data_IF_324946641347
#
_entry.id   IF_324946641347
#
_cell.length_a   1.000
_cell.length_b   1.000
_cell.length_c   1.000
_cell.angle_alpha   90.00
_cell.angle_beta   90.00
_cell.angle_gamma   90.00
#
_symmetry.space_group_name_H-M   'P 1'
#
loop_
_entity.id
_entity.type
_entity.pdbx_description
1 polymer ?
#
# COMPACT_ATOMS: atom_id res chain seq x y z
N UNK A 1 18.72 -9.07 -5.01
CA UNK A 1 18.56 -8.90 -3.66
C UNK A 1 19.81 -7.58 -3.27
N UNK A 2 20.73 -7.21 -4.29
CA UNK A 2 21.41 -6.06 -3.38
C UNK A 2 21.23 -5.06 -3.59
N UNK A 3 20.61 -4.33 -4.43
CA UNK A 3 20.29 -2.45 -5.15
C UNK A 3 18.90 -2.07 -3.76
N UNK A 4 18.23 -2.53 -2.99
CA UNK A 4 17.15 -2.28 -2.50
C UNK A 4 17.86 -2.11 -1.23
N UNK A 5 18.88 -2.24 -0.20
CA UNK A 5 19.40 -2.15 0.69
C UNK A 5 20.00 -0.91 0.64
N UNK A 6 21.11 -1.24 -0.40
CA UNK A 6 21.86 -0.23 -1.17
C UNK A 6 21.05 1.71 -1.08
N UNK A 7 20.04 1.66 -1.28
CA UNK A 7 19.41 2.99 -1.62
C UNK A 7 18.27 3.39 -1.47
N UNK A 8 17.00 2.42 -1.30
CA UNK A 8 15.99 2.95 -0.59
C UNK A 8 16.21 3.41 1.00
N UNK A 9 16.38 1.76 1.82
CA UNK A 9 16.33 1.58 3.10
C UNK A 9 17.83 2.74 3.54
N UNK A 10 18.96 2.75 2.71
CA UNK A 10 19.31 3.61 3.36
C UNK A 10 19.22 5.11 3.03
N UNK A 11 18.28 5.30 2.09
CA UNK A 11 18.13 6.67 2.06
C UNK A 11 17.15 7.09 3.63
N UNK A 12 16.15 6.12 3.53
CA UNK A 12 15.31 6.65 4.49
C UNK A 12 16.11 6.30 5.61
N UNK A 13 16.92 5.20 6.40
CA UNK A 13 17.76 5.69 7.27
C UNK A 13 18.32 6.70 7.26
N UNK A 14 19.23 7.48 6.90
CA UNK A 14 20.24 8.71 6.43
C UNK A 14 19.13 9.58 6.84
N UNK A 15 17.55 10.25 5.92
CA UNK A 15 16.60 11.27 6.24
C UNK A 15 16.32 11.02 7.77
N UNK A 16 16.40 10.07 8.31
CA UNK A 16 15.54 10.06 10.02
C UNK A 16 14.18 10.41 9.97
N UNK A 17 13.36 9.85 9.13
CA UNK A 17 12.04 10.68 9.28
C UNK A 17 11.42 9.89 10.72
N UNK A 18 11.14 11.08 11.81
CA UNK A 18 10.31 10.78 12.60
C UNK A 18 9.22 10.16 12.98
N UNK A 19 8.09 9.99 11.36
CA UNK A 19 7.42 9.04 11.06
C UNK A 19 7.24 7.95 10.19
N UNK A 20 8.32 7.70 10.29
CA UNK A 20 8.44 6.57 9.12
C UNK A 20 9.69 5.55 10.07
N UNK A 21 8.94 4.25 10.07
CA UNK A 21 9.10 3.28 10.93
C UNK A 21 9.89 1.90 10.06
N UNK A 22 11.34 1.56 9.73
CA UNK A 22 11.55 0.45 9.00
C UNK A 22 11.53 -1.05 9.74
N UNK A 23 10.51 -1.85 9.36
CA UNK A 23 10.11 -3.43 9.75
C UNK A 23 10.88 -4.59 9.35
N UNK A 24 11.47 -5.32 10.00
CA UNK A 24 11.66 -7.14 9.18
C UNK A 24 10.99 -7.71 9.82
N UNK A 25 9.97 -7.55 10.41
CA UNK A 25 9.30 -8.70 11.31
C UNK A 25 8.37 -9.31 9.88
N UNK A 26 7.48 -9.96 10.06
CA UNK A 26 6.43 -10.54 9.04
C UNK A 26 5.67 -9.91 8.26
N UNK A 27 5.27 -9.89 7.02
CA UNK A 27 4.41 -8.64 6.46
C UNK A 27 2.89 -9.17 6.83
N UNK A 28 2.60 -10.30 7.59
CA UNK A 28 1.13 -10.76 7.77
C UNK A 28 0.87 -10.08 9.37
N UNK A 29 2.24 -10.27 9.90
CA UNK A 29 2.33 -9.57 11.19
C UNK A 29 1.93 -8.23 11.31
N UNK A 30 2.69 -7.62 10.51
CA UNK A 30 2.59 -6.23 10.13
C UNK A 30 1.31 -5.50 9.77
N UNK A 31 0.62 -6.46 9.26
CA UNK A 31 -0.89 -6.00 8.98
C UNK A 31 -2.06 -5.64 9.92
N UNK A 32 -1.34 -6.76 11.35
CA UNK A 32 -2.73 -6.72 12.44
C UNK A 32 -2.46 -4.70 12.75
N UNK A 33 -1.18 -4.43 12.81
CA UNK A 33 -0.53 -2.95 13.18
C UNK A 33 -1.41 -2.02 12.16
N UNK A 34 -1.33 -1.58 11.00
CA UNK A 34 -1.70 -0.65 9.99
C UNK A 34 -3.25 -0.77 9.86
N UNK A 35 -3.23 0.63 9.78
CA UNK A 35 -4.91 1.26 9.53
C UNK A 35 -4.64 1.06 7.95
N UNK A 36 -3.82 1.46 7.39
CA UNK A 36 -3.46 1.68 5.46
C UNK A 36 -2.42 0.98 4.91
N UNK A 37 -2.13 0.10 4.16
CA UNK A 37 -1.51 -0.25 3.05
C UNK A 37 -1.13 0.62 2.00
N UNK A 38 -0.05 1.09 1.56
CA UNK A 38 0.15 1.46 0.35
C UNK A 38 1.41 0.48 -0.96
N UNK A 39 0.77 0.13 -1.33
CA UNK A 39 1.78 -0.62 -2.58
C UNK A 39 2.31 -0.06 -4.40
N UNK A 40 3.42 -0.04 -3.94
CA UNK A 40 3.62 0.61 -5.81
C UNK A 40 3.47 -0.34 -6.88
N UNK A 41 3.17 -1.92 -6.73
CA UNK A 41 2.56 -2.38 -7.26
C UNK A 41 1.85 -3.45 -6.85
N UNK A 42 0.88 -4.22 -7.45
CA UNK A 42 -0.64 -5.27 -6.85
C UNK A 42 0.38 -6.75 -7.16
N UNK A 43 1.36 -7.00 -6.37
CA UNK A 43 1.95 -8.29 -6.27
C UNK A 43 1.57 -8.77 -4.97
N UNK A 44 2.04 -9.65 -4.17
CA UNK A 44 2.21 -10.38 -2.77
C UNK A 44 1.02 -9.67 -2.01
N UNK A 45 2.14 -9.18 -1.58
CA UNK A 45 1.59 -7.66 -0.51
C UNK A 45 0.14 -7.33 -0.72
N UNK A 46 -0.27 -6.96 -1.95
CA UNK A 46 -1.41 -6.33 -2.35
C UNK A 46 -2.47 -7.10 -1.54
N UNK A 47 -1.93 -7.85 -2.50
CA UNK A 47 -3.20 -9.53 -2.36
C UNK A 47 -3.26 -9.89 -0.95
N UNK A 48 -2.44 -10.44 -0.23
CA UNK A 48 -2.35 -9.87 1.70
C UNK A 48 -2.59 -9.32 2.29
N UNK A 49 -2.65 -7.87 2.01
CA UNK A 49 -3.46 -7.32 2.75
C UNK A 49 -4.86 -6.78 2.24
N UNK A 50 -5.21 -7.04 1.55
CA UNK A 50 -6.87 -7.10 0.69
C UNK A 50 -7.42 -8.36 1.34
N UNK A 51 -6.68 -9.34 1.58
CA UNK A 51 -7.34 -10.86 2.42
C UNK A 51 -7.33 -10.53 3.81
N UNK A 52 -6.70 -9.70 4.36
CA UNK A 52 -6.54 -9.45 5.88
C UNK A 52 -7.49 -8.39 6.13
N UNK A 53 -8.48 -7.57 4.87
CA UNK A 53 -9.26 -6.61 5.14
C UNK A 53 -8.98 -5.63 5.30
N UNK A 54 -7.45 -5.28 5.17
CA UNK A 54 -7.10 -3.34 5.21
C UNK A 54 -7.39 -2.82 4.06
N UNK A 55 -7.61 -1.32 4.72
CA UNK A 55 -7.79 -0.39 3.27
C UNK A 55 -6.62 -0.14 2.42
N UNK A 56 -6.12 -0.50 1.21
CA UNK A 56 -5.35 -0.74 0.56
C UNK A 56 -5.29 0.16 -0.75
N UNK A 57 -4.19 1.20 -0.91
CA UNK A 57 -3.94 1.46 -2.66
C UNK A 57 -2.80 1.03 -3.00
N UNK A 58 -3.16 0.01 -4.33
CA UNK A 58 -2.13 -0.24 -5.25
C UNK A 58 -1.85 0.51 -5.75
N UNK A 59 -0.93 1.11 -6.52
CA UNK A 59 -0.04 1.55 -7.83
C UNK A 59 0.76 0.93 -8.10
N UNK A 60 -0.21 1.24 -9.61
CA UNK A 60 0.62 0.68 -10.88
C UNK A 60 0.89 2.06 -12.06
N UNK A 61 2.66 2.22 -12.87
CA UNK A 61 2.12 2.98 -13.93
C UNK A 61 1.81 2.30 -15.29
N UNK A 62 1.18 3.37 -15.86
CA UNK A 62 0.88 3.15 -17.54
C UNK A 62 0.89 2.06 -18.24
N UNK A 63 2.56 1.63 -17.90
CA UNK A 63 3.21 0.76 -18.90
C UNK A 63 3.41 -0.58 -17.83
N UNK A 64 2.89 -0.88 -17.06
CA UNK A 64 2.62 -1.86 -16.55
C UNK A 64 1.54 -3.12 -16.78
N UNK A 65 1.17 -4.22 -17.30
CA UNK A 65 0.05 -4.89 -17.47
C UNK A 65 -0.39 -5.13 -16.42
N UNK A 66 -1.12 -4.88 -15.80
CA UNK A 66 -2.69 -5.35 -14.82
C UNK A 66 -3.63 -5.55 -15.09
N UNK A 67 -3.83 -7.26 -14.58
CA UNK A 67 -5.11 -7.99 -15.69
C UNK A 67 -6.13 -7.19 -15.14
N UNK A 68 -7.18 -7.30 -16.26
CA UNK A 68 -8.72 -6.52 -15.93
C UNK A 68 -10.03 -7.02 -14.95
N UNK A 69 -9.30 -8.44 -14.86
CA UNK A 69 -10.24 -8.95 -13.97
C UNK A 69 -9.37 -8.53 -12.72
N UNK A 70 -8.59 -8.06 -12.15
CA UNK A 70 -7.88 -7.57 -11.06
C UNK A 70 -8.51 -6.04 -10.73
N UNK A 71 -8.06 -4.70 -12.15
CA UNK A 71 -9.25 -3.66 -12.10
C UNK A 71 -10.50 -4.08 -11.44
N UNK A 72 -11.17 -4.81 -12.00
CA UNK A 72 -13.00 -4.58 -11.64
C UNK A 72 -13.13 -5.21 -10.35
N UNK A 73 -12.41 -6.11 -9.61
CA UNK A 73 -11.92 -6.40 -8.19
C UNK A 73 -11.58 -5.25 -7.27
N UNK A 74 -10.73 -4.80 -7.43
CA UNK A 74 -10.11 -3.77 -6.66
C UNK A 74 -10.12 -2.64 -6.94
N UNK A 75 -11.17 -2.37 -7.94
CA UNK A 75 -11.39 -0.55 -8.50
C UNK A 75 -10.51 0.36 -7.52
N UNK A 76 -11.05 1.20 -6.80
CA UNK A 76 -10.75 2.18 -6.18
C UNK A 76 -9.12 1.99 -5.20
N UNK A 77 -9.25 0.81 -4.85
CA UNK A 77 -7.41 0.12 -4.27
C UNK A 77 -6.90 0.38 -5.05
N UNK A 78 -6.97 -0.01 -6.58
CA UNK A 78 -6.04 -0.22 -7.74
C UNK A 78 -5.70 0.99 -8.50
N UNK A 79 -5.13 1.87 -8.13
CA UNK A 79 -5.01 3.06 -9.36
C UNK A 79 -3.98 3.18 -10.23
N UNK A 80 -3.97 3.64 -11.20
CA UNK A 80 -2.88 3.88 -12.32
C UNK A 80 -2.13 5.43 -12.23
N UNK A 81 -0.88 5.74 -12.40
CA UNK A 81 -0.74 6.35 -12.40
C UNK A 81 0.26 6.94 -13.65
N UNK A 82 0.50 7.71 -14.32
CA UNK A 82 1.05 8.14 -15.79
C UNK A 82 2.48 8.63 -15.44
N UNK A 83 2.38 9.59 -13.88
CA UNK A 83 3.47 10.43 -13.63
C UNK A 83 3.42 10.56 -12.29
N UNK A 84 4.26 11.62 -12.08
CA UNK A 84 4.54 11.32 -10.84
C UNK A 84 3.52 12.49 -10.08
N UNK A 85 2.88 13.45 -10.47
CA UNK A 85 1.67 14.16 -9.92
C UNK A 85 0.57 13.65 -9.64
N UNK A 86 0.30 12.51 -10.47
CA UNK A 86 -0.37 12.02 -10.52
C UNK A 86 -0.54 10.42 -9.25
N UNK A 87 0.74 10.16 -9.21
CA UNK A 87 0.98 9.01 -7.90
C UNK A 87 0.55 10.05 -6.71
N UNK A 88 0.82 11.26 -6.51
CA UNK A 88 0.86 11.85 -5.16
C UNK A 88 -0.30 12.33 -4.82
N UNK A 89 -1.13 12.60 -6.10
CA UNK A 89 -2.32 13.31 -6.22
C UNK A 89 -3.10 11.99 -5.35
N UNK A 90 -3.05 10.64 -5.92
CA UNK A 90 -3.46 9.35 -5.41
C UNK A 90 -3.07 9.26 -4.02
N UNK A 91 -2.21 9.40 -3.86
CA UNK A 91 -1.66 9.04 -2.13
C UNK A 91 -2.46 10.09 -0.88
N UNK A 92 -2.14 11.10 -2.06
CA UNK A 92 -2.90 12.20 -0.86
C UNK A 92 -4.39 12.00 -0.86
N UNK A 93 -5.07 11.73 -1.66
CA UNK A 93 -5.95 11.34 -1.58
C UNK A 93 -6.62 10.47 -0.59
N UNK A 94 -5.91 9.40 -1.00
CA UNK A 94 -6.28 7.84 0.11
C UNK A 94 -5.57 8.15 1.15
N UNK A 95 -4.47 9.09 1.58
CA UNK A 95 -4.30 9.39 3.27
C UNK A 95 -5.35 10.20 3.49
N UNK A 96 -6.02 11.32 3.09
CA UNK A 96 -6.91 12.20 3.55
C UNK A 96 -8.26 11.68 3.57
N UNK A 97 -8.18 10.56 3.25
CA UNK A 97 -9.86 9.82 3.80
C UNK A 97 -10.14 9.65 5.03
N UNK A 98 -10.97 10.09 6.16
CA UNK A 98 -11.53 9.30 7.27
C UNK A 98 -11.01 7.66 7.61
N UNK A 99 -11.35 7.46 8.69
CA UNK A 99 -11.08 6.08 9.00
C UNK A 99 -12.46 5.20 8.32
N UNK A 100 -13.61 5.66 8.39
CA UNK A 100 -14.86 5.46 8.41
C UNK A 100 -14.96 5.54 6.85
N UNK A 101 -14.76 6.24 6.01
CA UNK A 101 -14.61 6.33 4.82
C UNK A 101 -13.75 5.30 3.48
N UNK A 102 -12.55 4.77 4.65
CA UNK A 102 -11.73 3.44 3.86
C UNK A 102 -12.26 2.42 3.76
N UNK A 103 -13.31 2.32 4.19
CA UNK A 103 -14.67 0.91 3.84
C UNK A 103 -14.55 0.78 1.99
N UNK A 104 -14.05 2.34 1.40
CA UNK A 104 -14.14 2.52 -0.22
C UNK A 104 -13.40 2.04 -1.00
N UNK A 105 -12.06 1.71 0.17
CA UNK A 105 -10.73 0.86 -0.43
C UNK A 105 -10.25 -0.28 0.03
N UNK A 106 -11.83 -0.98 0.58
CA UNK A 106 -11.38 -2.58 1.41
C UNK A 106 -12.22 -3.30 0.02
N UNK A 107 -11.45 -4.47 -0.19
CA UNK A 107 -12.18 -5.22 -1.63
C UNK A 107 -13.22 -6.00 -0.76
N UNK A 108 -14.62 -5.91 -1.41
CA UNK A 108 -15.71 -6.69 -0.48
C UNK A 108 -15.42 -7.98 0.48
N UNK A 109 -15.05 -7.69 1.38
CA UNK A 109 -15.08 -8.84 2.26
C UNK A 109 -15.61 -8.29 3.74
N UNK A 110 -16.65 -8.13 4.30
CA UNK A 110 -16.67 -7.43 5.16
C UNK A 110 -16.32 -8.08 6.67
N UNK A 111 -15.79 -7.56 7.54
CA UNK A 111 -16.14 -7.59 9.35
C UNK A 111 -15.47 -6.17 9.60
N UNK A 112 -16.18 -5.88 10.46
CA UNK A 112 -16.33 -4.55 11.65
C UNK A 112 -14.95 -4.71 12.88
N UNK A 113 -14.89 -3.57 13.15
CA UNK A 113 -14.20 -3.62 14.40
C UNK A 113 -13.40 -2.03 14.62
N UNK A 114 -13.72 -1.26 15.56
CA UNK A 114 -13.14 0.43 15.42
C UNK A 114 -11.29 0.41 16.65
N UNK A 115 -10.29 0.90 15.74
CA UNK A 115 -9.62 1.64 16.70
C UNK A 115 -8.77 2.58 15.93
N UNK A 116 -8.21 3.68 16.80
CA UNK A 116 -7.56 5.00 16.84
C UNK A 116 -5.90 4.37 16.88
N UNK A 117 -5.39 4.53 16.22
CA UNK A 117 -3.83 5.55 16.01
C UNK A 117 -3.20 5.21 14.58
N UNK A 118 -3.11 6.36 13.83
CA UNK A 118 -2.69 6.23 12.50
C UNK A 118 -1.16 5.90 11.97
N UNK A 119 -0.95 4.55 11.67
CA UNK A 119 -0.25 3.80 10.70
C UNK A 119 0.02 3.11 9.51
N UNK A 120 0.79 4.00 8.95
CA UNK A 120 1.07 3.95 7.28
C UNK A 120 1.78 2.39 7.01
N UNK A 121 1.65 1.52 6.47
CA UNK A 121 2.79 0.66 6.12
C UNK A 121 2.85 1.13 4.33
N UNK A 122 4.22 1.09 4.18
CA UNK A 122 4.59 1.61 2.90
C UNK A 122 5.25 0.40 2.09
N UNK A 123 4.69 -0.42 1.03
CA UNK A 123 5.33 -1.83 0.73
C UNK A 123 5.70 -1.13 -0.94
N UNK A 124 7.32 -1.39 -0.76
CA UNK A 124 7.43 -1.70 -2.81
C UNK A 124 7.83 -3.10 -3.08
N UNK A 125 6.47 -3.24 -3.99
CA UNK A 125 6.39 -4.61 -4.93
C UNK A 125 8.13 -4.95 -4.96
N UNK A 126 8.74 -5.40 -4.81
CA UNK A 126 10.20 -6.51 -5.28
C UNK A 126 9.46 -7.69 -6.71
N UNK A 127 10.03 -7.17 -8.11
CA UNK A 127 9.84 -8.09 -8.90
C UNK A 127 10.49 -8.78 -8.72
N UNK A 128 9.72 -9.92 -8.34
CA UNK A 128 10.23 -11.33 -8.51
C UNK A 128 9.61 -12.15 -9.49
N UNK A 129 11.44 -12.42 -10.24
CA UNK A 129 11.34 -13.69 -11.23
C UNK A 129 11.41 -13.05 -12.39
#
# INVERSE_FOLDING_TARGET
KDWLDGSTLEYLRTKNYSNIKVVSEPFSECLSWADRVIVDYPATSFYEAATAKVPLLGLYHKNIPVREGAKKIFAKSLCMFEDQDSLKKSIEDFLALPLDRLKEYMPGLVLSGENTASQLLLIRGGAHD
#
